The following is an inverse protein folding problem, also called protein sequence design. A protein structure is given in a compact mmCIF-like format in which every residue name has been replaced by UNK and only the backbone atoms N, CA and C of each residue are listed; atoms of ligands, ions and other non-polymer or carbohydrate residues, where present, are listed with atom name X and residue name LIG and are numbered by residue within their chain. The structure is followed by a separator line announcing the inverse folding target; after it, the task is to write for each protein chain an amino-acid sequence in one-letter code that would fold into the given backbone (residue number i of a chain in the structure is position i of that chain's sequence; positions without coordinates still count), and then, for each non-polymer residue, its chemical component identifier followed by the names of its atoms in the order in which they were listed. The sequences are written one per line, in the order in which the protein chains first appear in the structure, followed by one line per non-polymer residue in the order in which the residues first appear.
data_IF_952876404851
#
_entry.id   IF_952876404851
#
_cell.length_a   1.000
_cell.length_b   1.000
_cell.length_c   1.000
_cell.angle_alpha   90.00
_cell.angle_beta   90.00
_cell.angle_gamma   90.00
#
_symmetry.space_group_name_H-M   'P 1'
#
loop_
_entity.id
_entity.type
_entity.pdbx_description
1 polymer ?
#
# COMPACT_ATOMS: atom_id res chain seq x y z
N UNK A 1 -6.37 14.14 5.79
CA UNK A 1 -6.09 13.79 4.54
C UNK A 1 -5.25 14.49 3.12
N UNK A 2 -4.06 14.34 3.18
CA UNK A 2 -3.75 15.10 2.20
C UNK A 2 -2.99 14.07 1.00
N UNK A 3 -3.63 14.36 -0.22
CA UNK A 3 -3.43 13.33 -1.46
C UNK A 3 -3.00 14.32 -2.89
N UNK A 4 -2.05 13.86 -3.63
CA UNK A 4 -1.09 14.35 -4.72
C UNK A 4 -1.91 14.43 -5.58
N UNK A 5 -3.11 13.65 -5.92
CA UNK A 5 -4.23 13.28 -6.99
C UNK A 5 -5.30 12.79 -6.68
N UNK A 6 -6.02 13.02 -7.40
CA UNK A 6 -7.59 12.51 -7.13
C UNK A 6 -7.29 10.94 -6.98
N UNK A 7 -8.47 10.32 -5.94
CA UNK A 7 -8.52 9.04 -5.71
C UNK A 7 -8.67 7.95 -7.39
N UNK A 8 -9.62 8.57 -7.84
CA UNK A 8 -10.33 8.04 -9.43
C UNK A 8 -8.25 7.42 -10.24
N UNK A 9 -7.84 8.70 -10.34
CA UNK A 9 -6.35 8.42 -11.05
C UNK A 9 -5.25 8.02 -10.46
N UNK A 10 -5.08 7.08 -8.90
CA UNK A 10 -4.46 6.54 -8.53
C UNK A 10 -4.82 5.40 -7.76
N UNK A 11 -4.79 4.32 -8.00
CA UNK A 11 -4.64 3.12 -7.34
C UNK A 11 -4.45 3.38 -5.55
N UNK A 12 -2.72 4.04 -5.62
CA UNK A 12 -2.46 4.32 -4.07
C UNK A 12 -3.32 4.71 -3.32
N UNK A 13 -3.82 6.12 -4.21
CA UNK A 13 -4.71 7.20 -3.31
C UNK A 13 -6.09 6.47 -3.12
N UNK A 14 -6.56 5.40 -4.09
CA UNK A 14 -7.94 4.96 -3.92
C UNK A 14 -7.86 4.18 -2.84
N UNK A 15 -6.79 3.69 -2.66
CA UNK A 15 -6.56 2.17 -1.08
C UNK A 15 -6.68 3.35 -0.14
N UNK A 16 -6.10 4.29 0.13
CA UNK A 16 -5.92 5.18 1.30
C UNK A 16 -7.10 6.26 1.41
N UNK A 17 -8.37 6.27 0.35
CA UNK A 17 -9.15 6.48 0.41
C UNK A 17 -10.34 5.84 1.07
N UNK A 18 -10.03 4.59 0.33
CA UNK A 18 -11.35 3.39 0.82
C UNK A 18 -10.74 3.99 2.77
N UNK A 19 -9.56 3.32 3.03
CA UNK A 19 -9.43 3.61 4.66
C UNK A 19 -9.98 4.36 5.13
N UNK A 20 -9.57 6.02 4.62
CA UNK A 20 -10.98 7.67 4.91
C UNK A 20 -12.20 7.10 5.58
N UNK A 21 -12.71 6.53 3.95
CA UNK A 21 -14.08 6.08 4.03
C UNK A 21 -14.00 5.20 5.15
N UNK A 22 -13.81 3.99 5.45
CA UNK A 22 -14.04 2.82 6.60
C UNK A 22 -13.92 3.86 7.68
N UNK A 23 -12.97 4.79 8.55
CA UNK A 23 -13.18 5.23 9.28
C UNK A 23 -14.34 6.32 9.64
N UNK A 24 -15.21 6.76 8.52
CA UNK A 24 -16.36 7.34 8.77
C UNK A 24 -17.49 6.39 9.35
N UNK A 25 -17.15 5.20 9.02
CA UNK A 25 -18.45 3.86 8.90
C UNK A 25 -18.19 3.21 10.73
N UNK A 26 -16.67 3.18 10.76
CA UNK A 26 -16.29 2.95 11.93
C UNK A 26 -16.75 3.88 13.44
N UNK A 27 -16.80 5.35 13.26
CA UNK A 27 -16.36 6.34 14.27
C UNK A 27 -18.10 7.29 13.67
N UNK A 28 -19.26 6.27 13.49
CA UNK A 28 -20.34 7.34 13.09
C UNK A 28 -20.72 8.71 14.05
N UNK A 29 -20.77 9.92 13.99
CA UNK A 29 -20.72 11.46 14.49
C UNK A 29 -19.75 11.80 15.75
N UNK A 30 -18.41 10.60 15.68
CA UNK A 30 -17.45 10.52 16.66
C UNK A 30 -16.03 10.99 16.00
N UNK A 31 -15.51 11.22 14.41
CA UNK A 31 -14.89 12.81 13.62
C UNK A 31 -15.56 12.56 12.81
N UNK A 32 -14.61 13.84 12.42
CA UNK A 32 -15.41 14.35 10.83
C UNK A 32 -13.95 14.09 10.11
N UNK A 33 -13.96 13.71 8.75
CA UNK A 33 -12.30 13.80 7.68
C UNK A 33 -13.08 14.40 6.65
N UNK A 34 -11.19 15.13 6.61
CA UNK A 34 -11.65 15.95 5.29
C UNK A 34 -10.68 15.73 4.49
N UNK A 35 -10.68 15.84 3.05
CA UNK A 35 -9.61 15.88 1.63
C UNK A 35 -9.06 17.05 1.49
N UNK A 36 -7.97 16.91 1.04
CA UNK A 36 -7.33 17.70 -0.08
C UNK A 36 -6.49 17.32 -1.13
N UNK A 37 -6.99 16.92 -2.07
CA UNK A 37 -6.41 16.22 -3.26
C UNK A 37 -5.20 17.08 -4.08
N UNK A 38 -4.65 16.62 -5.25
CA UNK A 38 -4.16 17.55 -6.15
C UNK A 38 -3.14 18.06 -5.58
N UNK A 39 -2.34 18.02 -4.34
CA UNK A 39 -1.11 18.73 -3.23
C UNK A 39 -0.17 17.44 -4.27
N UNK A 40 0.59 18.32 -5.60
CA UNK A 40 1.15 17.40 -5.73
C UNK A 40 2.83 18.25 -5.58
N UNK A 41 3.23 19.34 -5.48
CA UNK A 41 4.21 20.20 -4.79
C UNK A 41 3.94 20.41 -3.56
N UNK A 42 4.93 20.84 -2.85
CA UNK A 42 5.62 21.25 -1.88
C UNK A 42 4.87 22.73 -1.25
N UNK A 43 4.55 23.41 -2.23
CA UNK A 43 3.62 24.39 -2.18
C UNK A 43 2.44 23.89 -1.88
N UNK A 44 1.78 23.26 -2.66
CA UNK A 44 0.56 23.01 -2.41
C UNK A 44 0.56 22.16 -1.53
N UNK A 45 1.12 21.18 -1.10
CA UNK A 45 1.08 20.29 0.65
C UNK A 45 0.83 21.12 1.48
N UNK A 46 1.70 22.74 1.57
CA UNK A 46 1.69 23.25 2.73
C UNK A 46 0.67 24.09 2.95
N UNK A 47 0.09 24.76 1.99
CA UNK A 47 -1.00 25.28 1.76
C UNK A 47 -2.60 24.50 1.91
N UNK A 48 -2.61 23.19 1.83
CA UNK A 48 -3.12 22.35 2.22
C UNK A 48 -3.33 21.81 3.67
N UNK A 49 -2.23 21.68 3.98
CA UNK A 49 -1.88 21.70 5.68
C UNK A 49 -2.27 22.60 6.20
N UNK A 50 -1.83 24.19 6.09
CA UNK A 50 -2.37 25.25 6.67
C UNK A 50 -4.00 25.10 6.74
N UNK A 51 -4.02 25.51 5.72
CA UNK A 51 -5.88 25.09 4.92
C UNK A 51 -6.68 24.19 6.44
N UNK A 52 -6.13 23.05 6.62
CA UNK A 52 -6.60 22.05 7.28
C UNK A 52 -6.31 22.46 8.96
N UNK A 53 -5.48 22.82 8.85
CA UNK A 53 -5.21 23.38 10.67
C UNK A 53 -5.94 24.62 10.92
N UNK A 54 -6.39 25.67 10.43
CA UNK A 54 -6.86 26.76 10.42
C UNK A 54 -8.25 26.30 10.08
N UNK A 55 -8.77 24.89 9.67
CA UNK A 55 -10.09 24.48 10.15
C UNK A 55 -10.30 23.42 11.29
N UNK A 56 -9.07 23.46 12.23
CA UNK A 56 -9.32 22.67 13.44
C UNK A 56 -8.82 21.30 13.35
N UNK A 57 -8.14 20.79 11.96
CA UNK A 57 -8.07 19.20 12.07
C UNK A 57 -6.69 19.17 12.97
N UNK A 58 -7.15 17.92 14.34
CA UNK A 58 -5.83 17.71 15.14
C UNK A 58 -5.14 16.51 14.58
N UNK A 59 -5.43 16.01 13.70
CA UNK A 59 -4.39 14.75 12.77
C UNK A 59 -4.64 15.00 11.26
N UNK A 60 -3.25 15.34 11.05
CA UNK A 60 -2.94 14.73 9.43
C UNK A 60 -2.22 13.89 8.83
N UNK A 61 -2.68 13.11 7.86
CA UNK A 61 -2.29 12.05 7.51
C UNK A 61 -1.77 12.71 6.07
N UNK A 62 -0.30 12.37 5.54
CA UNK A 62 0.21 12.57 3.70
C UNK A 62 0.38 11.65 3.70
N UNK A 63 0.25 10.98 2.70
CA UNK A 63 -0.13 9.67 1.66
C UNK A 63 1.54 9.48 0.74
N UNK A 64 2.42 10.18 1.08
CA UNK A 64 3.68 9.64 0.33
C UNK A 64 4.52 9.92 0.80
N UNK A 65 5.61 9.30 0.42
CA UNK A 65 7.21 9.45 0.93
C UNK A 65 7.55 11.44 0.60
N UNK A 66 7.28 11.72 -0.91
CA UNK A 66 7.37 13.15 -1.01
C UNK A 66 6.81 14.12 -0.52
N UNK A 67 5.82 14.47 0.69
CA UNK A 67 5.52 14.71 1.25
C UNK A 67 5.70 14.78 2.65
N UNK A 68 7.15 14.29 2.63
CA UNK A 68 7.37 14.25 4.10
C UNK A 68 7.93 15.32 4.75
N UNK A 69 8.76 16.05 3.66
CA UNK A 69 9.65 16.90 3.76
C UNK A 69 8.40 18.43 4.41
N UNK A 70 7.80 18.24 3.99
CA UNK A 70 6.60 19.50 4.42
C UNK A 70 5.69 18.95 5.44
N UNK A 71 5.76 17.99 5.58
CA UNK A 71 5.18 17.25 6.92
C UNK A 71 6.14 17.82 8.06
N UNK A 72 7.28 17.38 7.79
CA UNK A 72 8.41 17.78 9.14
C UNK A 72 7.99 19.45 9.33
N UNK A 73 8.07 20.18 7.52
CA UNK A 73 8.32 21.52 8.25
C UNK A 73 7.02 22.17 8.96
N UNK A 74 5.81 21.67 8.30
CA UNK A 74 4.46 21.92 8.85
C UNK A 74 4.20 21.27 10.28
N UNK A 75 4.88 20.35 10.78
CA UNK A 75 4.66 19.74 12.23
C UNK A 75 5.52 20.87 13.19
N UNK A 76 6.65 21.68 12.72
CA UNK A 76 7.14 22.38 13.85
C UNK A 76 6.23 23.74 13.58
N UNK A 77 5.25 24.29 12.81
CA UNK A 77 4.43 25.18 12.96
C UNK A 77 3.19 24.86 13.44
N UNK A 78 2.56 23.82 13.42
CA UNK A 78 1.60 22.77 14.16
C UNK A 78 1.86 21.85 14.96
N UNK A 79 2.52 22.58 16.46
CA UNK A 79 2.95 21.60 17.59
C UNK A 79 1.86 20.62 17.82
N UNK A 80 0.68 21.07 18.05
CA UNK A 80 -0.52 20.51 18.37
C UNK A 80 -1.24 19.10 17.33
N UNK A 81 -0.84 19.67 16.48
CA UNK A 81 -1.24 18.64 15.02
C UNK A 81 -0.01 17.59 15.45
N UNK A 82 -1.10 16.04 15.18
CA UNK A 82 -0.37 15.23 15.22
C UNK A 82 -0.13 14.61 13.47
N UNK A 83 1.23 14.47 13.24
CA UNK A 83 1.25 14.02 11.63
C UNK A 83 1.95 12.61 11.50
N UNK A 84 0.93 12.01 10.45
CA UNK A 84 1.65 10.87 10.10
C UNK A 84 1.64 11.03 8.90
N UNK A 85 2.66 10.60 8.03
CA UNK A 85 3.37 10.26 6.92
C UNK A 85 3.37 8.54 6.56
N UNK A 86 2.77 8.63 5.04
CA UNK A 86 3.04 6.99 4.64
C UNK A 86 4.47 7.23 3.55
N UNK A 87 5.84 6.80 4.97
CA UNK A 87 6.85 6.28 4.20
C UNK A 87 7.90 5.74 5.02
N UNK A 88 8.39 5.16 3.93
CA UNK A 88 9.35 3.99 4.91
C UNK A 88 10.22 4.71 5.43
N UNK A 89 10.88 4.53 6.83
CA UNK A 89 11.17 4.44 8.17
C UNK A 89 12.64 5.59 8.10
N UNK A 90 12.15 6.87 7.99
CA UNK A 90 12.88 7.78 8.68
C UNK A 90 12.33 8.56 9.94
N UNK A 91 13.08 9.04 11.08
CA UNK A 91 12.82 8.82 12.35
C UNK A 91 13.08 10.25 12.59
N UNK A 92 11.50 10.66 12.56
CA UNK A 92 11.44 12.28 12.86
C UNK A 92 10.96 12.35 14.72
N UNK A 93 11.10 13.74 14.99
CA UNK A 93 10.40 13.60 16.48
C UNK A 93 8.99 14.69 16.43
N UNK A 94 8.64 14.98 14.91
CA UNK A 94 7.29 15.43 15.15
C UNK A 94 6.41 14.80 14.17
N UNK A 95 6.90 13.95 13.13
CA UNK A 95 6.27 13.27 12.01
C UNK A 95 6.34 11.73 12.69
N UNK A 96 5.04 11.34 12.71
CA UNK A 96 5.27 9.09 12.54
C UNK A 96 5.30 9.18 11.55
N UNK A 97 6.14 8.01 10.78
CA UNK A 97 5.84 7.44 9.42
C UNK A 97 4.70 6.18 9.76
N UNK A 98 4.54 6.12 8.78
CA UNK A 98 3.66 4.28 8.67
C UNK A 98 3.67 4.03 7.11
N UNK A 99 3.76 2.78 7.35
CA UNK A 99 3.45 1.12 5.96
C UNK A 99 3.52 0.50 6.38
N UNK A 100 3.43 -0.41 5.67
CA UNK A 100 2.39 -1.85 5.48
C UNK A 100 3.55 -2.90 4.96
N UNK A 101 3.60 -3.83 5.70
CA UNK A 101 4.61 -4.68 5.16
C UNK A 101 4.24 -5.87 3.95
N UNK A 102 3.89 -4.99 2.72
CA UNK A 102 3.08 -6.16 1.94
C UNK A 102 4.29 -7.32 1.28
N UNK A 103 5.49 -6.96 1.53
CA UNK A 103 6.39 -8.64 1.51
C UNK A 103 6.01 -9.62 2.14
N UNK A 104 5.00 -9.73 3.77
CA UNK A 104 4.17 -11.13 3.86
C UNK A 104 3.35 -11.46 3.46
N UNK A 105 2.42 -10.26 2.50
CA UNK A 105 1.66 -11.57 1.76
C UNK A 105 2.37 -11.92 -0.06
N UNK A 106 3.43 -10.89 0.09
CA UNK A 106 3.94 -12.07 -1.48
C UNK A 106 4.75 -13.07 -1.14
N UNK A 107 5.13 -13.14 -0.34
CA UNK A 107 6.07 -14.19 0.17
C UNK A 107 4.59 -15.56 0.15
N UNK A 108 3.56 -15.33 0.67
CA UNK A 108 2.46 -15.95 0.10
C UNK A 108 2.11 -16.53 -0.77
N UNK A 109 2.09 -15.36 -1.56
CA UNK A 109 1.61 -15.33 -3.18
C UNK A 109 2.77 -16.20 -3.80
N UNK A 110 3.95 -15.75 -3.64
CA UNK A 110 4.91 -16.99 -4.53
C UNK A 110 5.24 -18.09 -4.15
N UNK A 111 4.55 -18.96 -2.40
CA UNK A 111 4.12 -20.05 -1.84
C UNK A 111 3.02 -20.75 -2.79
N UNK A 112 1.64 -19.91 -2.99
CA UNK A 112 0.73 -20.08 -4.19
C UNK A 112 0.95 -20.21 -5.44
N UNK A 113 1.85 -19.20 -5.81
CA UNK A 113 2.32 -19.58 -7.35
C UNK A 113 2.57 -20.90 -7.75
N UNK A 114 3.77 -20.74 -6.88
CA UNK A 114 4.77 -22.09 -6.98
C UNK A 114 4.00 -23.56 -6.74
N UNK A 115 3.33 -23.34 -6.17
CA UNK A 115 2.06 -24.41 -5.80
C UNK A 115 1.56 -24.95 -6.79
N UNK A 116 0.60 -23.95 -7.29
CA UNK A 116 -0.40 -24.31 -8.48
C UNK A 116 0.41 -24.29 -9.84
N UNK A 117 1.26 -23.63 -10.28
CA UNK A 117 2.54 -24.00 -11.23
C UNK A 117 2.66 -25.16 -11.36
N UNK A 118 2.92 -25.64 -12.86
CA UNK A 118 3.48 -27.00 -13.30
C UNK A 118 4.99 -26.66 -13.86
N UNK A 119 5.14 -25.50 -13.98
CA UNK A 119 6.14 -24.68 -14.89
C UNK A 119 7.01 -24.29 -13.37
N UNK A 120 8.80 -24.61 -13.94
CA UNK A 120 9.58 -24.01 -12.98
C UNK A 120 9.77 -22.20 -13.18
N UNK A 121 8.73 -21.79 -13.88
CA UNK A 121 9.01 -19.98 -14.42
C UNK A 121 7.86 -19.61 -13.62
N UNK A 122 7.99 -17.76 -13.07
CA UNK A 122 6.56 -17.26 -12.50
C UNK A 122 7.42 -15.80 -13.12
N UNK A 123 6.22 -15.40 -12.92
CA UNK A 123 6.10 -14.17 -13.71
C UNK A 123 6.29 -13.02 -12.63
N UNK A 124 6.97 -11.90 -12.01
CA UNK A 124 6.50 -10.69 -11.71
C UNK A 124 6.48 -9.56 -12.65
N UNK A 125 5.47 -8.66 -11.91
CA UNK A 125 5.38 -7.09 -12.72
C UNK A 125 5.80 -5.88 -11.81
N UNK A 126 6.68 -5.51 -11.54
CA UNK A 126 7.31 -4.48 -10.65
C UNK A 126 6.80 -2.74 -11.10
N UNK A 127 6.28 -1.79 -10.45
CA UNK A 127 5.92 -0.54 -11.13
C UNK A 127 7.20 -0.02 -11.30
N UNK A 128 8.00 0.30 -10.13
CA UNK A 128 9.45 0.93 -9.80
C UNK A 128 10.40 0.63 -8.74
N UNK A 129 11.72 0.45 -8.76
CA UNK A 129 12.87 0.02 -7.76
C UNK A 129 12.38 1.20 -6.63
N UNK A 130 11.27 0.94 -5.61
CA UNK A 130 11.73 1.29 -4.47
C UNK A 130 12.36 0.31 -3.25
N UNK A 131 12.24 0.47 -2.16
CA UNK A 131 12.92 -0.18 -1.06
C UNK A 131 11.74 -1.32 -0.89
N UNK A 132 10.58 -0.55 -0.87
CA UNK A 132 9.08 -1.53 -0.75
C UNK A 132 9.18 -2.84 -1.55
N UNK A 133 8.97 -1.89 -2.57
CA UNK A 133 9.51 -2.91 -4.14
C UNK A 133 10.39 -3.91 -4.13
N UNK A 134 11.54 -3.77 -4.23
CA UNK A 134 12.76 -4.57 -3.67
C UNK A 134 12.10 -6.06 -2.82
N UNK A 135 11.67 -5.23 -1.44
CA UNK A 135 11.59 -6.42 -0.49
C UNK A 135 10.20 -7.38 -0.71
N UNK A 136 9.19 -6.81 -1.50
CA UNK A 136 8.06 -7.83 -2.17
C UNK A 136 8.68 -8.73 -3.18
N UNK A 137 9.38 -8.36 -3.93
CA UNK A 137 10.11 -9.40 -5.55
C UNK A 137 11.00 -9.98 -4.80
N UNK A 138 11.69 -10.01 -3.64
CA UNK A 138 12.52 -11.08 -2.75
C UNK A 138 11.74 -12.05 -1.96
N UNK A 139 10.54 -11.50 -1.37
CA UNK A 139 9.70 -12.11 -0.70
C UNK A 139 8.64 -13.09 -1.29
N UNK A 140 8.39 -12.65 -2.52
CA UNK A 140 8.05 -13.26 -3.58
C UNK A 140 8.48 -14.67 -4.19
N UNK A 141 10.00 -14.35 -4.37
CA UNK A 141 10.54 -15.34 -4.80
C UNK A 141 10.89 -16.59 -3.78
N UNK A 142 11.53 -16.03 -2.63
CA UNK A 142 11.38 -16.76 -1.29
C UNK A 142 10.44 -17.65 -0.64
N UNK A 143 8.88 -17.11 -1.19
CA UNK A 143 8.32 -18.15 -0.99
C UNK A 143 7.87 -19.19 -1.96
N UNK A 144 7.70 -18.68 -3.63
CA UNK A 144 7.75 -20.01 -4.29
C UNK A 144 8.84 -20.68 -4.07
N UNK A 145 10.33 -20.29 -4.04
CA UNK A 145 11.41 -21.20 -4.12
C UNK A 145 11.06 -22.28 -2.39
N UNK A 146 10.48 -22.26 -1.21
CA UNK A 146 9.97 -22.50 -0.23
C UNK A 146 9.45 -23.90 -0.76
N UNK A 147 8.32 -23.54 -1.83
CA UNK A 147 7.59 -24.76 -2.27
C UNK A 147 8.22 -25.52 -3.38
N UNK A 148 8.84 -24.67 -4.34
CA UNK A 148 10.08 -25.22 -5.69
C UNK A 148 11.17 -24.78 -5.82
N UNK A 149 12.06 -25.49 -4.86
CA UNK A 149 13.99 -24.85 -4.93
C UNK A 149 14.37 -24.42 -6.34
N UNK A 150 13.79 -25.28 -7.66
CA UNK A 150 14.07 -24.69 -9.15
C UNK A 150 13.18 -24.02 -9.76
N UNK A 151 11.89 -22.95 -8.97
CA UNK A 151 11.59 -22.22 -9.76
C UNK A 151 12.58 -21.11 -9.38
N UNK A 152 12.44 -20.24 -11.17
CA UNK A 152 12.72 -19.31 -11.68
C UNK A 152 11.79 -17.85 -11.86
N UNK A 153 12.08 -16.76 -11.29
CA UNK A 153 11.05 -15.93 -10.99
C UNK A 153 11.52 -14.08 -12.02
N UNK A 154 10.49 -14.46 -13.09
CA UNK A 154 11.03 -13.27 -14.22
C UNK A 154 10.59 -12.52 -13.98
N UNK A 155 11.12 -10.90 -13.83
CA UNK A 155 10.87 -9.63 -12.96
C UNK A 155 10.99 -9.18 -14.85
N UNK A 156 9.63 -8.49 -14.74
CA UNK A 156 9.70 -7.29 -15.27
C UNK A 156 9.04 -5.82 -14.62
N UNK A 157 9.54 -5.01 -15.70
CA UNK A 157 8.97 -3.33 -14.86
C UNK A 157 7.99 -3.04 -15.98
N UNK A 158 6.81 -2.54 -15.21
CA UNK A 158 5.71 -1.79 -15.75
C UNK A 158 6.07 -0.85 -16.73
N UNK A 159 6.92 -0.03 -16.37
CA UNK A 159 7.44 1.78 -16.73
C UNK A 159 8.55 1.54 -18.16
N UNK A 160 8.25 0.05 -18.99
CA UNK A 160 9.05 0.57 -20.15
C UNK A 160 8.40 1.39 -20.75
N UNK A 161 9.38 2.40 -21.94
CA UNK A 161 9.04 2.95 -22.96
C UNK A 161 8.29 2.01 -24.23
N UNK A 162 8.34 0.84 -24.15
CA UNK A 162 8.06 0.13 -25.14
C UNK A 162 6.50 0.04 -25.21
N UNK A 163 6.29 -0.58 -26.50
CA UNK A 163 4.48 -0.13 -26.84
C UNK A 163 4.01 -1.90 -26.41
N UNK A 164 4.95 -2.81 -26.00
CA UNK A 164 4.24 -3.88 -25.83
C UNK A 164 3.68 -4.08 -24.17
N UNK A 165 2.76 -4.54 -24.13
CA UNK A 165 2.22 -4.59 -22.60
C UNK A 165 3.35 -5.48 -21.72
N UNK A 166 3.37 -5.40 -20.61
CA UNK A 166 4.52 -6.08 -19.81
C UNK A 166 4.17 -7.39 -19.55
N UNK A 167 2.51 -8.08 -19.36
CA UNK A 167 1.74 -9.27 -19.28
C UNK A 167 2.54 -10.00 -20.32
N UNK A 168 2.40 -9.05 -21.97
CA UNK A 168 2.19 -10.26 -23.23
C UNK A 168 3.84 -10.30 -22.67
N UNK A 169 4.84 -9.87 -22.42
CA UNK A 169 6.40 -9.88 -22.85
C UNK A 169 6.44 -11.08 -21.84
N UNK A 170 5.89 -11.08 -20.91
CA UNK A 170 5.71 -12.74 -19.79
C UNK A 170 5.21 -13.71 -20.77
N UNK A 171 3.75 -13.69 -21.08
CA UNK A 171 3.22 -14.66 -21.41
C UNK A 171 4.32 -15.31 -23.11
N UNK A 172 4.61 -14.83 -23.78
CA UNK A 172 5.28 -14.87 -25.20
C UNK A 172 6.44 -15.71 -24.73
N UNK A 173 7.25 -15.77 -23.27
CA UNK A 173 8.35 -16.11 -22.68
C UNK A 173 7.93 -17.80 -22.41
N UNK A 174 6.50 -18.07 -22.39
CA UNK A 174 5.63 -19.19 -22.06
C UNK A 174 5.39 -19.13 -20.55
N UNK A 175 5.37 -18.17 -19.96
CA UNK A 175 5.11 -17.67 -18.38
C UNK A 175 3.56 -17.07 -17.78
N UNK A 176 2.82 -18.17 -17.72
CA UNK A 176 1.65 -17.76 -17.10
C UNK A 176 1.04 -17.61 -15.72
N UNK A 177 1.54 -17.86 -14.98
CA UNK A 177 1.29 -17.53 -13.54
C UNK A 177 2.30 -16.68 -13.10
N UNK A 178 1.69 -14.94 -13.39
CA UNK A 178 1.64 -13.52 -13.15
C UNK A 178 2.07 -13.40 -11.61
N UNK A 179 2.28 -12.85 -11.00
CA UNK A 179 2.17 -11.26 -9.73
C UNK A 179 2.23 -9.67 -10.37
N UNK A 180 1.63 -9.28 -10.86
CA UNK A 180 0.68 -8.56 -11.27
C UNK A 180 1.10 -7.43 -10.09
N UNK A 181 -0.31 -5.76 -10.80
CA UNK A 181 -0.53 -4.70 -9.88
C UNK A 181 -1.12 -5.68 -8.54
N UNK A 182 -0.64 -5.09 -7.17
CA UNK A 182 -1.22 -5.19 -6.08
C UNK A 182 -2.50 -4.06 -6.20
N UNK A 183 -3.15 -3.25 -6.69
CA UNK A 183 -3.94 -2.61 -6.59
C UNK A 183 -4.96 -2.64 -7.98
N UNK A 184 -6.21 -2.09 -7.56
CA UNK A 184 -6.91 -1.96 -9.09
C UNK A 184 -6.52 -0.26 -9.67
N UNK A 185 -6.86 -0.50 -10.66
CA UNK A 185 -6.82 1.26 -11.21
C UNK A 185 -8.18 1.72 -11.13
N UNK A 186 -9.40 2.50 -11.01
CA UNK A 186 -10.25 2.77 -10.96
C UNK A 186 -10.60 3.08 -12.12
N UNK A 187 -10.10 3.87 -12.95
CA UNK A 187 -10.10 4.13 -13.95
C UNK A 187 -9.97 3.59 -15.67
N UNK A 188 -8.95 2.20 -14.97
CA UNK A 188 -8.96 1.05 -16.03
C UNK A 188 -8.65 -0.18 -15.18
N UNK A 189 -10.04 -0.48 -14.99
CA UNK A 189 -10.00 -1.58 -14.39
C UNK A 189 -9.95 -3.39 -15.47
N UNK A 190 -8.31 -3.59 -14.78
CA UNK A 190 -8.13 -4.95 -15.37
C UNK A 190 -8.17 -5.95 -14.27
N UNK A 191 -8.18 -7.04 -14.88
CA UNK A 191 -8.05 -8.81 -14.32
C UNK A 191 -6.62 -8.92 -14.14
N UNK A 192 -5.67 -8.35 -14.73
CA UNK A 192 -4.36 -8.57 -14.56
C UNK A 192 -3.67 -7.82 -13.47
N UNK A 193 -4.46 -8.56 -11.89
CA UNK A 193 -3.83 -7.46 -10.83
C UNK A 193 -3.64 -8.64 -10.24
N UNK A 194 -2.92 -8.77 -8.44
CA UNK A 194 -2.44 -10.01 -7.66
C UNK A 194 -2.20 -11.11 -8.17
N UNK A 195 -2.30 -11.79 -7.87
CA UNK A 195 -1.84 -13.19 -8.17
C UNK A 195 -2.56 -13.61 -9.62
N UNK A 196 -2.26 -14.02 -10.77
CA UNK A 196 -3.49 -14.57 -11.95
C UNK A 196 -1.98 -15.33 -12.76
N UNK A 197 -3.21 -16.18 -13.39
CA UNK A 197 -2.95 -16.77 -14.58
C UNK A 197 -3.23 -16.35 -15.72
N UNK A 198 -2.82 -16.07 -16.52
CA UNK A 198 -2.85 -16.01 -18.14
C UNK A 198 -3.03 -17.44 -18.68
N UNK A 199 -4.33 -17.38 -19.64
CA UNK A 199 -4.37 -19.11 -20.42
C UNK A 199 -3.90 -18.41 -21.94
N UNK A 200 -4.12 -19.75 -22.45
CA UNK A 200 -3.53 -19.66 -24.16
C UNK A 200 -4.33 -19.06 -25.00
N UNK A 201 -5.54 -18.68 -24.44
CA UNK A 201 -6.57 -18.03 -24.98
C UNK A 201 -6.68 -16.73 -24.74
N UNK A 202 -5.64 -16.17 -23.99
CA UNK A 202 -5.72 -14.61 -23.44
C UNK A 202 -6.39 -14.38 -22.30
N UNK A 203 -7.38 -15.59 -21.75
CA UNK A 203 -8.34 -15.22 -20.99
C UNK A 203 -7.48 -15.14 -19.61
N UNK A 204 -7.96 -14.42 -17.86
CA UNK A 204 -7.36 -14.19 -17.09
C UNK A 204 -8.17 -14.92 -16.03
N UNK A 205 -7.58 -15.88 -15.07
CA UNK A 205 -8.13 -16.29 -13.84
C UNK A 205 -7.05 -16.15 -12.73
N UNK A 206 -7.77 -15.15 -12.09
CA UNK A 206 -7.40 -14.33 -10.52
C UNK A 206 -7.54 -15.61 -9.81
N UNK A 207 -6.34 -15.73 -8.85
CA UNK A 207 -5.55 -16.58 -8.11
C UNK A 207 -5.57 -16.38 -6.40
N UNK A 208 -5.03 -15.07 -6.31
CA UNK A 208 -5.16 -14.14 -4.92
C UNK A 208 -4.89 -13.40 -5.16
N UNK A 209 -5.23 -12.29 -4.01
CA UNK A 209 -5.28 -10.47 -4.40
C UNK A 209 -4.70 -9.98 -2.80
N UNK A 210 -3.52 -9.65 -2.92
CA UNK A 210 -2.71 -8.43 -1.24
C UNK A 210 -3.99 -7.87 -1.36
N UNK A 211 -4.21 -7.18 0.09
CA UNK A 211 -4.93 -6.19 0.59
C UNK A 211 -4.45 -5.30 1.34
N UNK A 212 -4.47 -4.04 1.26
CA UNK A 212 -3.91 -3.33 1.87
C UNK A 212 -5.30 -2.59 2.65
N UNK A 213 -5.18 -2.97 4.24
CA UNK A 213 -6.26 -2.47 4.91
C UNK A 213 -5.96 -1.17 5.62
N UNK A 214 -5.85 0.03 5.05
CA UNK A 214 -5.27 1.06 5.81
C UNK A 214 -6.55 1.70 6.28
N UNK A 215 -7.73 0.98 6.47
CA UNK A 215 -8.90 1.66 7.53
C UNK A 215 -8.33 0.71 8.65
N UNK A 216 -8.35 -0.16 8.67
CA UNK A 216 -7.55 -1.07 9.87
C UNK A 216 -6.34 -0.17 10.78
N UNK A 217 -5.39 0.54 9.72
CA UNK A 217 -4.12 1.30 10.20
C UNK A 217 -5.15 2.53 11.21
N UNK A 218 -5.50 3.34 10.17
CA UNK A 218 -6.60 4.30 10.68
C UNK A 218 -7.38 4.45 12.11
N UNK A 219 -7.82 3.10 12.16
CA UNK A 219 -8.76 3.25 13.24
C UNK A 219 -8.01 2.90 14.65
N UNK A 220 -6.71 2.15 14.14
CA UNK A 220 -5.67 1.93 15.60
C UNK A 220 -5.39 3.33 16.22
N UNK A 221 -5.00 4.25 14.82
CA UNK A 221 -4.70 5.38 15.51
C UNK A 221 -5.47 6.42 15.73
N UNK A 222 -6.58 6.28 15.48
CA UNK A 222 -7.56 7.49 16.02
C UNK A 222 -8.12 6.67 17.24
N UNK A 223 -8.41 5.37 17.41
CA UNK A 223 -8.43 4.70 18.55
C UNK A 223 -7.34 5.37 19.88
N UNK A 224 -6.16 5.15 19.29
CA UNK A 224 -4.88 5.89 20.40
C UNK A 224 -5.20 7.33 20.83
N UNK A 225 -5.62 8.09 20.06
CA UNK A 225 -6.41 9.97 19.95
C UNK A 225 -7.70 10.04 20.72
N UNK A 226 -8.12 8.74 21.00
CA UNK A 226 -9.25 8.67 22.01
C UNK A 226 -8.49 8.92 23.44
N UNK A 227 -8.14 8.02 23.50
CA UNK A 227 -7.27 7.40 25.08
C UNK A 227 -7.22 8.68 25.78
N UNK A 228 -7.24 8.92 26.93
CA UNK A 228 -7.31 9.82 27.97
C UNK A 228 -5.98 10.50 28.05
N UNK A 229 -5.67 11.84 28.97
CA UNK A 229 -5.23 12.71 28.54
C UNK A 229 -3.68 12.09 29.13
N UNK A 230 -3.67 11.13 30.39
CA UNK A 230 -2.84 10.57 31.35
C UNK A 230 -2.00 9.75 30.75
N UNK A 231 -3.14 8.70 29.56
CA UNK A 231 -1.92 7.35 29.01
C UNK A 231 -1.38 8.21 27.79
N UNK A 232 -1.84 9.18 27.60
CA UNK A 232 -1.06 10.27 26.50
C UNK A 232 -0.11 11.32 26.96
N UNK A 233 0.02 11.79 28.28
CA UNK A 233 1.12 11.96 28.89
C UNK A 233 2.52 11.13 29.22
N UNK A 234 1.86 9.96 29.87
CA UNK A 234 2.61 8.84 30.08
C UNK A 234 3.35 8.52 28.40
N UNK A 235 3.25 8.71 26.62
CA UNK A 235 3.71 8.67 25.92
C UNK A 235 4.10 9.89 25.25
N UNK A 236 4.13 11.37 26.42
CA UNK A 236 5.25 12.30 25.89
C UNK A 236 6.37 12.56 26.72
N UNK A 237 7.25 13.08 25.35
CA UNK A 237 8.96 12.86 25.41
C UNK A 237 9.62 11.65 24.84
N UNK A 238 8.67 11.03 24.50
CA UNK A 238 9.64 9.94 23.47
C UNK A 238 8.89 10.25 21.96
N UNK A 239 10.10 10.06 21.60
CA UNK A 239 10.05 9.96 20.05
C UNK A 239 8.68 9.62 18.97
N UNK A 240 8.28 9.90 18.09
CA UNK A 240 7.50 9.74 17.19
C UNK A 240 7.71 8.26 16.59
N UNK A 241 6.00 7.44 16.67
CA UNK A 241 6.81 6.26 16.61
C UNK A 241 6.87 5.66 15.46
N UNK A 242 6.97 4.85 14.57
CA UNK A 242 7.34 4.32 13.23
C UNK A 242 6.25 3.23 12.95
N UNK A 243 5.27 3.55 12.65
CA UNK A 243 4.57 2.21 12.54
C UNK A 243 4.73 1.12 11.38
N UNK A 244 5.49 0.14 11.60
CA UNK A 244 5.62 -1.17 10.48
C UNK A 244 4.83 -2.25 10.46
N UNK A 245 3.58 -2.08 10.36
CA UNK A 245 2.59 -3.09 10.43
C UNK A 245 2.34 -4.14 8.94
N UNK A 246 1.84 -5.19 9.79
CA UNK A 246 1.72 -6.08 8.39
C UNK A 246 0.12 -7.29 9.12
N UNK A 247 0.11 -8.28 8.62
CA UNK A 247 -1.19 -9.38 8.50
C UNK A 247 -1.29 -9.63 10.16
N UNK A 248 -0.20 -9.90 11.15
CA UNK A 248 -0.58 -9.96 12.55
C UNK A 248 -1.29 -8.46 13.41
N UNK A 249 -0.93 -7.78 12.57
CA UNK A 249 -2.04 -6.40 12.87
C UNK A 249 -3.52 -6.14 11.63
N UNK A 250 -3.82 -6.99 11.34
CA UNK A 250 -4.78 -7.33 10.28
C UNK A 250 -4.79 -6.09 9.34
N UNK A 251 -3.35 -5.29 8.90
CA UNK A 251 -2.81 -4.13 8.25
C UNK A 251 -3.13 -4.53 6.37
N UNK A 252 -2.22 -6.21 6.19
CA UNK A 252 -1.87 -6.74 5.25
C UNK A 252 -3.05 -8.26 4.93
N UNK A 253 -3.57 -8.51 3.94
CA UNK A 253 -4.39 -9.51 4.13
C UNK A 253 -4.13 -10.27 2.52
N UNK A 254 -4.62 -11.43 2.52
CA UNK A 254 -4.56 -12.17 1.00
C UNK A 254 -5.74 -12.81 1.23
N UNK A 255 -6.70 -12.59 -0.02
CA UNK A 255 -7.72 -13.23 -0.33
C UNK A 255 -7.50 -13.91 -1.68
N UNK A 256 -7.74 -15.15 -1.41
CA UNK A 256 -7.81 -16.38 -2.18
C UNK A 256 -8.85 -16.17 -3.17
N UNK A 257 -9.21 -16.24 -4.56
CA UNK A 257 -9.91 -16.68 -5.15
C UNK A 257 -10.85 -18.22 -5.23
N UNK A 258 -12.10 -17.78 -4.89
CA UNK A 258 -13.11 -19.30 -5.19
C UNK A 258 -12.54 -20.00 -6.69
N UNK A 259 -11.67 -19.58 -7.46
CA UNK A 259 -11.38 -20.26 -8.42
C UNK A 259 -10.04 -20.88 -8.51
N UNK A 260 -9.46 -20.69 -7.22
CA UNK A 260 -8.58 -21.53 -7.28
C UNK A 260 -8.59 -23.05 -7.44
N UNK A 261 -7.73 -23.59 -8.31
CA UNK A 261 -7.94 -25.10 -8.53
C UNK A 261 -7.91 -25.78 -6.89
N UNK A 262 -8.50 -26.89 -6.69
CA UNK A 262 -8.68 -27.82 -5.29
C UNK A 262 -7.47 -28.34 -5.48
N UNK A 263 -6.47 -28.22 -4.78
CA UNK A 263 -4.72 -29.14 -4.17
C UNK A 263 -5.61 -30.46 -3.92
#
# INVERSE_FOLDING_TARGET
FIYGRTAETSRWIYGHELGRMYLEQVFPGKLTTMVVDQADTEEAVAEAIEKEAKAGCTIIFTITSRMLGQSVRSAALYPDIKFYNCSINMSYSSVSNYYARMYEAKFLMGAIAAALSREDRLGYIAEQPTYGMLADINAFALGARMVNPYVEVHLEWARRKEAQHTEDILHEKGIHYISGHDMINPDHPSREYGLYRKNEDGTVTNLAMPVWHWGKFYEQIIRLAFKSTEEIEAMKGKKAVNYWWGMSADVIDVICSENMPNG
#
